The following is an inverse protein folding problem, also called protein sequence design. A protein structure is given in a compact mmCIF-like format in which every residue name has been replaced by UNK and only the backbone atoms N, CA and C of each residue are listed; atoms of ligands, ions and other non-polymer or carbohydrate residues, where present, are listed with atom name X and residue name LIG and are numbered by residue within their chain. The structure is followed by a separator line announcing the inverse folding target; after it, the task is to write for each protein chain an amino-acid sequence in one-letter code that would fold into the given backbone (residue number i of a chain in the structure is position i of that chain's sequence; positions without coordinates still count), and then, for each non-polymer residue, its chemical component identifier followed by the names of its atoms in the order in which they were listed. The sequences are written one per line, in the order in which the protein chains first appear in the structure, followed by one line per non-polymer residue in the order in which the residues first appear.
data_IF_150899608297
#
_entry.id   IF_150899608297
#
_cell.length_a   1.000
_cell.length_b   1.000
_cell.length_c   1.000
_cell.angle_alpha   90.00
_cell.angle_beta   90.00
_cell.angle_gamma   90.00
#
_symmetry.space_group_name_H-M   'P 1'
#
loop_
_entity.id
_entity.type
_entity.pdbx_description
1 polymer ?
#
# COMPACT_ATOMS: atom_id res chain seq x y z
N UNK A 1 -13.22 -23.22 -14.18
CA UNK A 1 -12.24 -23.80 -14.03
C UNK A 1 -10.71 -22.37 -13.84
N UNK A 2 -11.64 -21.20 -13.73
CA UNK A 2 -10.87 -19.98 -13.62
C UNK A 2 -9.85 -19.22 -12.29
N UNK A 3 -9.67 -20.57 -11.11
CA UNK A 3 -9.80 -20.25 -9.52
C UNK A 3 -8.42 -20.24 -9.08
N UNK A 4 -7.29 -20.71 -9.62
CA UNK A 4 -6.28 -20.62 -9.00
C UNK A 4 -5.14 -20.17 -9.71
N UNK A 5 -5.18 -19.26 -9.96
CA UNK A 5 -3.73 -18.10 -10.72
C UNK A 5 -3.30 -17.78 -9.23
N UNK A 6 -1.95 -17.89 -8.72
CA UNK A 6 -1.65 -17.15 -7.77
C UNK A 6 -1.03 -15.87 -8.84
N UNK A 7 -2.33 -15.01 -7.24
CA UNK A 7 -2.35 -13.78 -8.16
C UNK A 7 -1.25 -12.66 -8.42
N UNK A 8 -0.28 -12.82 -7.33
CA UNK A 8 0.68 -12.50 -7.80
C UNK A 8 1.88 -12.25 -9.17
N UNK A 9 1.78 -13.31 -9.48
CA UNK A 9 1.90 -13.57 -11.17
C UNK A 9 1.07 -12.70 -12.11
N UNK A 10 -0.48 -12.82 -11.88
CA UNK A 10 -0.60 -11.67 -13.09
C UNK A 10 -0.16 -10.15 -12.63
N UNK A 11 -0.55 -9.96 -11.32
CA UNK A 11 0.38 -8.43 -11.05
C UNK A 11 1.44 -8.32 -12.00
N UNK A 12 2.39 -9.05 -11.72
CA UNK A 12 3.52 -8.82 -12.32
C UNK A 12 4.04 -9.21 -14.14
N UNK A 13 3.11 -9.91 -14.24
CA UNK A 13 3.28 -10.10 -16.05
C UNK A 13 2.36 -8.69 -16.12
N UNK A 14 1.45 -8.21 -15.23
CA UNK A 14 0.71 -7.05 -15.99
C UNK A 14 1.85 -5.67 -16.17
N UNK A 15 2.35 -5.63 -14.44
CA UNK A 15 4.10 -4.59 -14.73
C UNK A 15 4.73 -4.90 -16.10
N UNK A 16 5.46 -5.95 -16.08
CA UNK A 16 6.42 -6.31 -17.67
C UNK A 16 5.09 -6.24 -18.70
N UNK A 17 4.37 -6.58 -18.92
CA UNK A 17 3.43 -6.04 -20.55
C UNK A 17 3.36 -4.84 -20.31
N UNK A 18 3.23 -3.61 -19.33
CA UNK A 18 2.97 -2.31 -19.32
C UNK A 18 4.13 -1.78 -19.31
N UNK A 19 5.35 -2.21 -18.87
CA UNK A 19 6.85 -1.58 -19.10
C UNK A 19 7.28 -1.90 -20.46
N UNK A 20 6.88 -2.87 -21.37
CA UNK A 20 7.00 -3.00 -22.74
C UNK A 20 5.76 -2.54 -23.48
N UNK A 21 5.08 -2.24 -23.43
CA UNK A 21 3.89 -1.24 -24.26
C UNK A 21 5.02 -0.56 -25.01
N UNK A 22 3.95 -0.60 -26.36
CA UNK A 22 4.20 -0.04 -27.39
C UNK A 22 5.23 -0.75 -28.37
N UNK A 23 5.67 -2.44 -28.25
CA UNK A 23 6.74 -3.11 -28.72
C UNK A 23 6.21 -4.01 -30.03
N UNK A 24 6.70 -3.57 -31.32
CA UNK A 24 6.65 -4.16 -32.28
C UNK A 24 7.24 -5.26 -32.82
N UNK A 25 8.57 -5.65 -32.25
CA UNK A 25 9.52 -6.88 -32.16
C UNK A 25 10.01 -7.50 -31.51
N UNK A 26 10.06 -8.94 -31.08
CA UNK A 26 10.42 -10.13 -30.66
C UNK A 26 11.40 -9.90 -30.19
N UNK A 27 12.62 -8.97 -30.77
CA UNK A 27 13.77 -8.83 -30.50
C UNK A 27 13.74 -7.41 -28.92
N UNK A 28 13.46 -6.22 -29.68
CA UNK A 28 12.57 -5.07 -29.08
C UNK A 28 12.04 -5.46 -27.31
N UNK A 29 11.42 -6.21 -27.35
CA UNK A 29 10.77 -7.17 -26.25
C UNK A 29 11.54 -7.58 -25.08
N UNK A 30 12.63 -8.49 -26.05
CA UNK A 30 13.53 -9.39 -25.42
C UNK A 30 14.61 -8.05 -24.42
N UNK A 31 14.96 -6.89 -25.24
CA UNK A 31 15.95 -5.94 -24.75
C UNK A 31 15.21 -5.39 -23.75
N UNK A 32 14.25 -4.83 -23.46
CA UNK A 32 13.31 -4.01 -22.68
C UNK A 32 12.81 -4.89 -21.56
N UNK A 33 12.19 -6.33 -21.80
CA UNK A 33 12.64 -7.09 -20.53
C UNK A 33 13.48 -7.68 -19.79
N UNK A 34 14.54 -8.09 -20.50
CA UNK A 34 15.83 -8.16 -19.93
C UNK A 34 16.51 -6.93 -18.82
N UNK A 35 16.13 -5.77 -19.70
CA UNK A 35 16.24 -4.81 -18.90
C UNK A 35 15.59 -4.29 -17.66
N UNK A 36 14.65 -4.53 -17.59
CA UNK A 36 13.01 -4.61 -16.91
C UNK A 36 13.73 -5.65 -15.98
N UNK A 37 13.81 -6.33 -15.89
CA UNK A 37 14.21 -7.76 -15.05
C UNK A 37 15.56 -7.51 -14.03
N UNK A 38 16.43 -6.79 -14.86
CA UNK A 38 17.78 -6.71 -14.17
C UNK A 38 17.55 -5.33 -13.25
N UNK A 39 16.89 -4.74 -13.49
CA UNK A 39 16.06 -3.39 -12.49
C UNK A 39 15.06 -3.58 -11.62
N UNK A 40 14.66 -5.00 -11.76
CA UNK A 40 13.33 -5.01 -10.96
C UNK A 40 14.47 -6.35 -9.62
N UNK A 41 15.38 -6.99 -10.19
CA UNK A 41 15.76 -8.17 -9.47
C UNK A 41 16.55 -7.31 -8.32
N UNK A 42 17.82 -6.05 -8.72
CA UNK A 42 17.85 -5.55 -7.84
C UNK A 42 17.53 -4.84 -6.73
N UNK A 43 16.07 -4.05 -7.07
CA UNK A 43 15.24 -3.94 -6.05
C UNK A 43 14.54 -4.92 -4.82
N UNK A 44 14.59 -6.47 -5.58
CA UNK A 44 14.24 -7.44 -4.40
C UNK A 44 15.55 -7.97 -3.79
N UNK A 45 16.67 -7.82 -4.67
CA UNK A 45 17.52 -8.20 -3.86
C UNK A 45 17.82 -7.32 -2.31
N UNK A 46 17.19 -6.30 -2.02
CA UNK A 46 17.29 -5.45 -0.77
C UNK A 46 16.46 -5.77 -0.26
N UNK A 47 15.40 -6.12 -0.35
CA UNK A 47 13.96 -7.19 0.55
C UNK A 47 14.51 -8.31 1.24
N UNK A 48 14.15 -8.26 2.83
CA UNK A 48 14.23 -9.67 3.19
C UNK A 48 14.01 -10.78 2.51
N UNK A 49 14.62 -12.30 2.94
CA UNK A 49 13.79 -13.32 2.49
C UNK A 49 12.88 -13.51 4.05
N UNK A 50 11.91 -14.32 3.30
CA UNK A 50 10.61 -14.45 4.66
C UNK A 50 10.54 -16.28 4.42
N UNK A 51 10.82 -16.64 3.01
CA UNK A 51 10.64 -17.84 2.81
C UNK A 51 11.65 -18.59 2.33
N UNK A 52 12.68 -19.07 4.03
CA UNK A 52 13.91 -19.15 4.01
C UNK A 52 14.30 -20.94 3.49
N UNK A 53 13.22 -21.23 3.76
CA UNK A 53 13.30 -22.99 3.21
C UNK A 53 12.65 -22.94 1.45
N UNK A 54 12.63 -21.88 1.15
CA UNK A 54 12.37 -22.39 0.35
C UNK A 54 13.26 -22.40 -1.14
N UNK A 55 13.36 -23.06 -1.96
CA UNK A 55 14.53 -23.16 -3.01
C UNK A 55 13.93 -23.01 -4.27
N UNK A 56 14.69 -22.62 -5.30
CA UNK A 56 14.34 -22.50 -6.55
C UNK A 56 14.18 -23.85 -7.48
N UNK A 57 13.77 -24.55 -7.53
CA UNK A 57 13.97 -25.97 -7.73
C UNK A 57 12.49 -26.73 -7.08
N UNK A 58 12.39 -26.46 -5.83
CA UNK A 58 10.98 -26.44 -5.27
C UNK A 58 9.82 -25.83 -5.71
N UNK A 59 10.58 -24.47 -5.88
CA UNK A 59 9.62 -23.00 -6.53
C UNK A 59 8.77 -23.55 -8.07
N UNK A 60 9.67 -24.15 -8.96
CA UNK A 60 9.48 -24.30 -9.92
C UNK A 60 8.68 -25.66 -9.83
N UNK A 61 8.70 -26.81 -8.91
CA UNK A 61 8.14 -27.81 -9.37
C UNK A 61 6.53 -27.84 -8.96
N UNK A 62 6.37 -26.53 -8.00
CA UNK A 62 4.99 -26.19 -7.62
C UNK A 62 4.63 -25.29 -8.60
N UNK A 63 5.01 -24.02 -9.08
CA UNK A 63 4.41 -23.30 -10.17
C UNK A 63 5.31 -22.83 -11.61
N UNK A 64 5.86 -23.65 -12.20
CA UNK A 64 6.67 -24.04 -13.14
C UNK A 64 5.73 -23.86 -14.69
N UNK A 65 4.64 -25.03 -14.38
CA UNK A 65 3.37 -25.03 -15.16
C UNK A 65 2.79 -24.15 -15.25
N UNK A 66 2.14 -23.56 -14.30
CA UNK A 66 1.54 -21.61 -14.07
C UNK A 66 2.47 -20.37 -14.68
N UNK A 67 3.43 -20.68 -14.50
CA UNK A 67 4.86 -19.62 -14.94
C UNK A 67 4.24 -19.78 -16.74
N UNK A 68 4.04 -21.02 -17.16
CA UNK A 68 4.25 -21.98 -18.52
C UNK A 68 2.93 -21.40 -19.20
N UNK A 69 1.96 -21.38 -18.49
CA UNK A 69 0.74 -20.90 -18.84
C UNK A 69 0.19 -19.27 -19.11
N UNK A 70 1.14 -19.07 -18.16
CA UNK A 70 0.84 -17.34 -18.31
C UNK A 70 1.34 -16.31 -19.34
N UNK A 71 3.17 -17.23 -19.63
CA UNK A 71 3.72 -16.50 -20.00
C UNK A 71 3.32 -17.34 -21.88
N UNK A 72 2.40 -18.11 -21.65
CA UNK A 72 1.80 -18.42 -23.33
C UNK A 72 0.62 -17.92 -23.59
N UNK A 73 -0.35 -17.57 -22.37
CA UNK A 73 -1.44 -16.33 -22.93
C UNK A 73 -0.59 -14.90 -22.84
N UNK A 74 0.30 -14.25 -21.67
CA UNK A 74 -0.04 -12.60 -21.77
C UNK A 74 1.15 -12.51 -23.05
N UNK A 75 1.96 -13.16 -23.31
CA UNK A 75 3.51 -13.07 -23.97
C UNK A 75 3.03 -13.89 -25.31
N UNK A 76 2.16 -14.64 -25.97
CA UNK A 76 1.92 -15.48 -27.03
C UNK A 76 2.59 -15.02 -28.26
N UNK A 77 2.50 -13.07 -28.54
CA UNK A 77 3.02 -12.61 -29.85
C UNK A 77 4.20 -12.34 -29.49
N UNK A 78 5.27 -12.62 -28.57
CA UNK A 78 6.29 -12.57 -28.66
C UNK A 78 7.36 -14.26 -28.59
N UNK A 79 8.44 -14.67 -29.08
CA UNK A 79 8.97 -15.66 -29.22
C UNK A 79 10.27 -15.09 -27.81
N UNK A 80 9.65 -15.88 -26.89
CA UNK A 80 10.18 -16.39 -25.59
C UNK A 80 11.47 -17.16 -25.89
N UNK A 81 12.61 -17.15 -25.41
CA UNK A 81 13.43 -17.78 -25.26
C UNK A 81 13.97 -18.56 -24.30
N UNK A 82 14.34 -19.75 -23.98
CA UNK A 82 14.46 -20.31 -22.86
C UNK A 82 15.53 -19.84 -21.99
N UNK A 83 16.54 -18.79 -22.24
CA UNK A 83 17.03 -17.68 -21.47
C UNK A 83 15.78 -16.50 -20.57
N UNK A 84 15.31 -16.44 -21.21
CA UNK A 84 14.55 -15.01 -20.86
C UNK A 84 13.38 -16.15 -20.25
N UNK A 85 12.94 -16.90 -19.90
CA UNK A 85 12.03 -17.51 -19.21
C UNK A 85 12.76 -17.96 -17.94
N UNK A 86 13.83 -18.50 -17.88
CA UNK A 86 15.01 -18.92 -17.11
C UNK A 86 14.44 -17.17 -16.30
N UNK A 87 15.60 -16.26 -16.94
CA UNK A 87 14.79 -14.90 -16.23
C UNK A 87 13.87 -14.81 -15.24
N UNK A 88 12.75 -15.15 -15.73
CA UNK A 88 11.53 -14.57 -15.05
C UNK A 88 11.26 -15.66 -14.17
N UNK A 89 11.06 -16.36 -14.30
CA UNK A 89 10.78 -17.48 -13.30
C UNK A 89 12.07 -17.25 -12.36
N UNK A 90 13.57 -17.18 -12.51
CA UNK A 90 13.85 -16.15 -11.38
C UNK A 90 13.50 -15.27 -10.78
N UNK A 91 12.94 -14.21 -11.39
CA UNK A 91 12.23 -13.02 -10.89
C UNK A 91 11.27 -13.34 -10.14
N UNK A 92 10.00 -14.27 -10.64
CA UNK A 92 9.09 -14.86 -9.86
C UNK A 92 9.92 -15.56 -8.15
N UNK A 93 10.33 -16.15 -8.31
CA UNK A 93 11.36 -17.40 -7.24
C UNK A 93 11.62 -15.57 -6.15
N UNK A 94 12.43 -14.95 -6.52
CA UNK A 94 12.97 -13.96 -5.76
C UNK A 94 11.51 -12.96 -5.33
N UNK A 95 10.70 -12.47 -5.85
CA UNK A 95 9.72 -12.28 -5.70
C UNK A 95 8.67 -12.64 -4.19
N UNK A 96 8.34 -13.94 -4.65
CA UNK A 96 7.47 -14.76 -3.86
C UNK A 96 8.02 -14.91 -2.94
N UNK A 97 9.36 -14.97 -2.34
CA UNK A 97 10.36 -15.45 -1.40
C UNK A 97 10.42 -14.34 -0.52
N UNK A 98 10.52 -12.93 -0.62
CA UNK A 98 10.50 -11.93 -0.19
C UNK A 98 9.51 -10.85 -0.19
N UNK A 99 9.54 -9.80 1.09
CA UNK A 99 9.19 -9.06 1.30
C UNK A 99 8.23 -8.06 0.14
N UNK A 100 7.97 -8.91 -1.20
CA UNK A 100 7.30 -8.20 -1.53
C UNK A 100 5.80 -8.43 -2.51
N UNK A 101 4.90 -7.66 -1.95
CA UNK A 101 3.53 -7.51 -1.91
C UNK A 101 3.00 -8.08 -3.39
N UNK A 102 1.83 -8.87 -2.79
CA UNK A 102 1.12 -10.06 -3.92
C UNK A 102 0.00 -9.44 -5.01
N UNK A 103 -0.12 -7.83 -4.42
CA UNK A 103 -1.55 -7.20 -4.46
C UNK A 103 -2.81 -7.64 -3.79
N UNK A 104 -2.84 -8.75 -3.11
CA UNK A 104 -4.05 -9.25 -2.14
C UNK A 104 -3.61 -9.66 -0.87
N UNK A 105 -2.49 -9.05 -0.70
CA UNK A 105 -2.40 -8.95 1.17
C UNK A 105 -2.87 -8.80 1.78
N UNK A 106 -3.28 -9.13 3.03
CA UNK A 106 -4.13 -8.80 4.51
C UNK A 106 -3.36 -7.49 5.25
N UNK A 107 -3.91 -7.13 6.19
CA UNK A 107 -3.04 -6.68 6.89
C UNK A 107 -3.79 -6.80 8.36
N UNK A 108 -2.65 -7.35 8.97
CA UNK A 108 -3.18 -7.83 10.55
C UNK A 108 -2.28 -6.39 11.43
N UNK A 109 -3.71 -5.92 12.09
CA UNK A 109 -3.09 -4.85 13.43
C UNK A 109 -3.47 -5.00 14.65
N UNK A 110 -2.11 -5.03 15.60
CA UNK A 110 -2.35 -5.91 16.65
C UNK A 110 -1.90 -4.44 17.55
N UNK A 111 -3.00 -3.53 18.71
CA UNK A 111 -2.77 -2.54 19.06
C UNK A 111 -3.24 -2.41 20.21
N UNK A 112 -2.28 -1.88 21.45
CA UNK A 112 -2.40 -1.66 22.50
C UNK A 112 -1.60 -1.48 23.58
N UNK A 113 -1.67 -1.99 25.07
CA UNK A 113 -0.33 -2.19 25.77
C UNK A 113 -0.02 -3.64 25.78
N UNK A 114 1.19 -3.68 25.60
CA UNK A 114 2.00 -4.90 26.51
C UNK A 114 2.09 -4.88 27.79
N UNK A 115 2.28 -5.96 28.69
CA UNK A 115 2.36 -5.99 30.06
C UNK A 115 3.40 -5.13 30.45
N UNK A 116 4.58 -5.02 29.79
CA UNK A 116 6.13 -4.36 30.20
C UNK A 116 5.92 -2.68 29.70
N UNK A 117 4.86 -2.73 28.34
CA UNK A 117 4.84 -1.49 27.82
C UNK A 117 4.36 -0.52 28.59
N UNK A 118 4.58 1.06 28.98
CA UNK A 118 4.53 2.07 29.44
C UNK A 118 3.35 2.38 28.58
N UNK A 119 3.49 2.84 27.33
CA UNK A 119 3.10 3.32 26.40
C UNK A 119 2.33 2.82 25.34
N UNK A 120 1.37 3.27 24.35
CA UNK A 120 1.17 2.32 23.23
C UNK A 120 1.73 1.71 22.23
N UNK A 121 2.01 0.65 21.77
CA UNK A 121 2.12 -0.08 20.94
C UNK A 121 1.60 -0.47 19.47
N UNK A 122 1.90 -0.65 18.13
CA UNK A 122 1.19 -1.10 17.15
C UNK A 122 1.83 -1.80 16.56
N UNK A 123 1.42 -3.07 16.15
CA UNK A 123 2.12 -3.92 15.37
C UNK A 123 1.55 -4.17 13.92
N UNK A 124 2.10 -4.13 12.67
CA UNK A 124 1.24 -3.90 11.42
C UNK A 124 1.99 -5.09 10.73
N UNK A 125 1.37 -6.16 10.56
CA UNK A 125 2.08 -6.91 9.79
C UNK A 125 1.21 -7.56 8.43
N UNK A 126 2.15 -7.25 6.78
CA UNK A 126 1.54 -7.89 6.10
C UNK A 126 1.40 -9.48 5.87
N UNK A 127 0.04 -10.13 5.56
CA UNK A 127 -0.01 -11.57 5.53
C UNK A 127 -0.44 -11.39 3.69
N UNK A 128 0.46 -11.96 3.24
CA UNK A 128 0.55 -12.89 1.76
C UNK A 128 0.30 -13.87 1.20
N UNK A 129 -0.64 -14.66 2.09
CA UNK A 129 -1.10 -16.23 1.61
C UNK A 129 -0.14 -17.26 2.35
N UNK A 130 0.17 -18.05 2.00
CA UNK A 130 1.36 -19.03 2.59
C UNK A 130 1.69 -20.54 1.61
N UNK A 131 3.04 -20.42 1.93
CA UNK A 131 3.26 -21.91 0.90
C UNK A 131 3.71 -22.86 1.85
N UNK A 132 2.97 -24.20 1.57
CA UNK A 132 3.07 -25.13 2.17
C UNK A 132 2.35 -24.74 3.74
N UNK A 133 3.13 -25.08 4.87
CA UNK A 133 2.62 -24.85 5.97
C UNK A 133 3.22 -23.15 6.71
N UNK A 134 4.05 -22.62 5.76
CA UNK A 134 4.58 -21.49 6.07
C UNK A 134 3.83 -20.33 5.58
N UNK A 135 3.22 -19.32 6.67
CA UNK A 135 2.51 -18.10 6.47
C UNK A 135 3.60 -17.55 5.27
N UNK A 136 3.10 -16.70 4.46
CA UNK A 136 4.10 -15.42 3.81
C UNK A 136 3.58 -14.02 4.62
N UNK A 137 4.26 -13.86 5.45
CA UNK A 137 3.95 -12.54 6.29
C UNK A 137 5.60 -11.83 7.05
N UNK A 138 5.62 -10.34 6.85
CA UNK A 138 6.31 -9.66 7.06
C UNK A 138 5.71 -8.08 8.24
N UNK A 139 6.37 -7.34 8.82
CA UNK A 139 6.31 -6.55 9.67
C UNK A 139 6.26 -5.60 8.93
N UNK A 140 5.39 -4.81 8.83
CA UNK A 140 5.58 -3.71 7.84
C UNK A 140 6.72 -2.22 8.75
N UNK A 141 7.23 -1.46 7.92
CA UNK A 141 8.59 -0.66 8.63
C UNK A 141 7.54 0.47 9.31
N UNK A 142 6.81 0.12 9.64
CA UNK A 142 5.54 1.30 10.23
C UNK A 142 5.31 1.19 11.34
N UNK A 143 5.90 0.09 12.54
CA UNK A 143 5.51 -0.32 13.67
C UNK A 143 5.73 1.06 14.39
N UNK A 144 5.01 1.74 15.09
CA UNK A 144 4.69 3.05 15.95
C UNK A 144 4.86 2.90 16.87
N UNK A 145 6.15 3.03 16.88
CA UNK A 145 6.29 2.86 18.72
C UNK A 145 6.32 4.56 19.14
N UNK A 146 5.15 4.92 19.45
CA UNK A 146 4.68 6.00 20.56
C UNK A 146 5.91 6.15 21.51
N UNK A 147 6.89 5.81 22.09
CA UNK A 147 7.54 6.25 22.72
C UNK A 147 8.66 7.02 21.80
N UNK A 148 8.67 6.84 20.80
CA UNK A 148 9.76 7.90 20.06
C UNK A 148 9.05 8.93 19.04
N UNK A 149 7.82 8.83 19.23
CA UNK A 149 7.36 9.55 17.65
C UNK A 149 6.16 10.38 18.19
N UNK A 150 5.90 10.06 19.64
CA UNK A 150 4.46 10.85 20.34
C UNK A 150 3.21 10.72 19.48
N UNK A 151 2.54 11.25 19.38
CA UNK A 151 1.19 10.94 18.29
C UNK A 151 1.19 10.27 17.39
N UNK A 152 0.67 9.34 16.93
CA UNK A 152 0.59 9.27 16.03
C UNK A 152 -0.86 8.83 15.25
N UNK A 153 -1.31 9.32 14.16
CA UNK A 153 -2.57 8.63 13.12
C UNK A 153 -2.54 8.08 12.52
N UNK A 154 -3.11 6.80 12.33
CA UNK A 154 -2.14 5.29 11.23
C UNK A 154 -3.69 5.08 10.43
N UNK A 155 -3.95 5.63 9.23
CA UNK A 155 -4.60 4.87 8.26
C UNK A 155 -4.47 3.29 7.89
N UNK A 156 -5.42 2.73 7.98
CA UNK A 156 -5.08 0.89 7.38
C UNK A 156 -6.21 1.09 6.31
N UNK A 157 -6.97 1.63 5.83
CA UNK A 157 -7.99 1.90 5.01
C UNK A 157 -7.59 3.18 3.56
N UNK A 158 -8.14 3.37 2.79
CA UNK A 158 -7.77 4.23 2.34
C UNK A 158 -7.30 5.39 2.51
N UNK A 159 -5.93 5.90 2.46
CA UNK A 159 -5.25 7.25 3.27
C UNK A 159 -5.45 8.43 1.97
N UNK A 160 -6.03 8.39 1.08
CA UNK A 160 -6.35 9.73 -0.17
C UNK A 160 -7.18 10.73 1.22
N UNK A 161 -8.10 10.47 1.80
CA UNK A 161 -8.64 11.29 2.58
C UNK A 161 -8.02 11.76 3.55
N UNK A 162 -7.11 11.18 4.45
CA UNK A 162 -5.98 11.20 5.19
C UNK A 162 -4.88 12.40 4.92
N UNK A 163 -4.93 11.84 3.68
CA UNK A 163 -3.35 12.97 3.16
C UNK A 163 -4.17 14.34 2.85
N UNK A 164 -5.47 14.33 2.11
CA UNK A 164 -5.76 15.66 1.94
C UNK A 164 -6.60 16.30 3.04
N UNK A 165 -6.59 15.76 4.43
CA UNK A 165 -6.87 16.35 5.79
C UNK A 165 -5.42 16.85 6.80
N UNK A 166 -4.30 15.89 5.91
CA UNK A 166 -3.36 16.34 7.04
C UNK A 166 -2.41 16.86 6.23
N UNK A 167 -1.99 16.71 5.35
CA UNK A 167 -1.45 17.49 4.26
C UNK A 167 -1.87 18.36 3.27
N UNK A 168 -3.63 18.79 3.84
CA UNK A 168 -3.74 19.91 2.60
C UNK A 168 -3.92 19.91 1.01
N UNK A 169 -3.46 18.78 0.40
CA UNK A 169 -3.55 18.82 -1.02
C UNK A 169 -3.61 16.98 -1.05
N UNK A 170 -4.46 16.74 -1.55
CA UNK A 170 -4.89 15.49 -2.71
C UNK A 170 -3.44 14.79 -3.03
N UNK A 171 -3.00 13.28 -2.91
CA UNK A 171 -1.70 12.98 -3.43
C UNK A 171 -2.62 13.01 -4.93
N UNK A 172 -3.39 13.23 -6.03
CA UNK A 172 -3.41 13.11 -7.14
C UNK A 172 -2.59 14.80 -7.94
N UNK A 173 -3.33 15.20 -7.12
CA UNK A 173 -2.56 16.56 -7.44
C UNK A 173 -1.23 16.98 -7.32
N UNK A 174 -0.43 16.23 -6.07
CA UNK A 174 0.95 16.01 -6.04
C UNK A 174 1.69 15.06 -7.43
N UNK A 175 1.08 13.90 -7.36
CA UNK A 175 1.23 13.54 -8.57
C UNK A 175 1.71 13.94 -10.01
N UNK A 176 0.52 14.84 -10.49
CA UNK A 176 0.54 15.52 -11.27
C UNK A 176 1.26 16.96 -11.30
N UNK A 177 1.42 17.52 -10.37
CA UNK A 177 2.43 18.54 -10.19
C UNK A 177 4.05 17.58 -10.65
N UNK A 178 4.84 17.40 -10.39
CA UNK A 178 5.40 16.08 -9.91
C UNK A 178 5.63 15.30 -11.45
N UNK A 179 4.65 15.03 -12.07
CA UNK A 179 4.98 14.24 -13.47
C UNK A 179 5.38 15.99 -14.66
N UNK A 180 4.30 16.98 -14.39
CA UNK A 180 4.27 18.14 -14.83
C UNK A 180 5.69 18.74 -14.74
N UNK A 181 6.29 19.04 -13.64
CA UNK A 181 7.74 19.38 -13.71
C UNK A 181 8.14 18.78 -14.65
N UNK A 182 8.61 17.35 -14.58
CA UNK A 182 9.70 17.04 -15.27
C UNK A 182 9.69 16.61 -16.71
N UNK A 183 8.24 16.91 -16.91
CA UNK A 183 8.31 16.72 -18.20
C UNK A 183 8.30 18.28 -19.14
N UNK A 184 8.24 19.30 -18.22
CA UNK A 184 8.38 21.11 -18.48
C UNK A 184 9.89 20.85 -18.47
N UNK A 185 10.57 20.75 -17.24
CA UNK A 185 12.16 20.57 -17.41
C UNK A 185 13.00 19.72 -18.44
N UNK A 186 12.56 18.50 -18.79
CA UNK A 186 12.75 17.77 -19.77
C UNK A 186 12.66 18.32 -21.48
N UNK A 187 11.58 19.05 -21.63
CA UNK A 187 10.99 19.24 -23.54
C UNK A 187 11.57 21.32 -22.87
N UNK A 188 11.89 21.94 -21.94
CA UNK A 188 12.55 22.90 -22.09
C UNK A 188 14.22 22.83 -22.50
N UNK A 189 14.61 21.84 -21.79
CA UNK A 189 16.52 21.04 -22.03
C UNK A 189 16.43 20.96 -23.81
N UNK A 190 15.26 19.96 -23.59
CA UNK A 190 15.79 19.40 -25.09
C UNK A 190 15.66 20.68 -26.33
N UNK A 191 14.41 21.35 -26.47
CA UNK A 191 14.23 22.61 -26.84
C UNK A 191 15.91 23.64 -27.01
N UNK A 192 16.15 23.78 -26.13
CA UNK A 192 17.59 24.18 -25.69
C UNK A 192 18.52 24.33 -26.34
N UNK A 193 18.88 22.85 -26.22
CA UNK A 193 19.98 21.86 -27.17
C UNK A 193 19.44 21.71 -28.42
N UNK A 194 18.24 21.18 -29.20
CA UNK A 194 17.85 21.68 -30.74
C UNK A 194 18.42 22.56 -30.65
N UNK A 195 17.67 23.92 -30.21
CA UNK A 195 17.83 25.06 -30.76
C UNK A 195 19.32 25.93 -30.83
N UNK A 196 20.35 25.17 -30.21
CA UNK A 196 21.42 26.44 -29.59
C UNK A 196 22.67 25.11 -29.76
N UNK A 197 22.61 24.58 -29.62
CA UNK A 197 24.05 23.21 -29.40
C UNK A 197 24.13 23.03 -30.96
N UNK A 198 25.46 23.28 -31.40
CA UNK A 198 25.55 21.98 -32.37
C UNK A 198 25.12 20.37 -32.57
N UNK A 199 25.34 20.05 -33.58
CA UNK A 199 24.93 18.67 -33.60
C UNK A 199 25.67 17.80 -32.81
N UNK A 200 27.16 17.68 -33.35
CA UNK A 200 28.30 17.18 -32.99
C UNK A 200 28.47 17.07 -31.07
N UNK A 201 27.60 17.91 -30.79
CA UNK A 201 27.68 18.07 -29.02
C UNK A 201 25.81 17.55 -28.30
N UNK A 202 25.36 17.70 -29.48
CA UNK A 202 23.88 17.29 -28.46
C UNK A 202 23.80 16.16 -27.86
N UNK A 203 24.22 15.06 -28.02
CA UNK A 203 23.92 13.55 -27.20
C UNK A 203 25.21 13.76 -26.01
N UNK A 204 26.31 14.73 -26.08
CA UNK A 204 26.39 15.20 -24.41
C UNK A 204 25.50 15.79 -23.61
N UNK A 205 25.34 16.99 -24.18
CA UNK A 205 25.13 17.64 -23.81
C UNK A 205 23.48 17.69 -23.26
N UNK A 206 22.32 16.77 -24.07
CA UNK A 206 21.10 15.84 -23.41
C UNK A 206 21.45 15.20 -22.26
N UNK A 207 22.24 14.12 -22.55
CA UNK A 207 22.64 13.50 -21.09
C UNK A 207 22.98 14.36 -19.97
N UNK A 208 24.07 15.20 -19.78
CA UNK A 208 24.02 16.76 -18.93
C UNK A 208 23.05 17.45 -18.32
N UNK A 209 22.05 18.12 -19.18
CA UNK A 209 20.81 18.19 -18.99
C UNK A 209 19.64 17.18 -18.21
N UNK A 210 19.82 16.10 -18.77
CA UNK A 210 19.32 15.09 -17.93
C UNK A 210 19.34 14.95 -16.50
N UNK A 211 20.68 14.95 -16.29
CA UNK A 211 21.68 14.90 -15.07
C UNK A 211 20.85 16.30 -13.98
N UNK A 212 21.42 17.67 -14.80
CA UNK A 212 20.49 19.13 -13.72
C UNK A 212 19.30 18.77 -13.34
N UNK A 213 18.39 18.09 -14.83
CA UNK A 213 17.13 18.22 -14.99
C UNK A 213 16.89 17.37 -13.49
N UNK A 214 17.57 15.95 -12.99
CA UNK A 214 16.97 15.13 -11.83
C UNK A 214 17.55 15.91 -10.51
N UNK A 215 18.67 16.87 -10.79
CA UNK A 215 19.42 17.47 -9.37
C UNK A 215 17.99 18.35 -8.61
N UNK A 216 17.62 19.08 -9.99
CA UNK A 216 16.63 20.27 -9.70
C UNK A 216 15.41 19.52 -9.07
N UNK A 217 15.12 18.51 -9.81
CA UNK A 217 14.02 17.77 -9.69
C UNK A 217 13.63 16.99 -8.26
N UNK A 218 14.67 16.64 -7.81
CA UNK A 218 15.13 15.72 -6.40
C UNK A 218 15.32 17.02 -4.97
N UNK A 219 15.68 17.85 -5.81
CA UNK A 219 15.50 19.28 -4.87
C UNK A 219 14.00 19.92 -4.66
N UNK A 220 13.50 19.50 -5.30
CA UNK A 220 11.84 20.46 -5.87
C UNK A 220 10.95 19.14 -4.67
N UNK A 221 11.49 18.29 -4.75
CA UNK A 221 10.55 17.29 -4.23
C UNK A 221 11.29 16.73 -2.59
N UNK A 222 12.43 17.15 -2.36
CA UNK A 222 13.25 17.87 -1.12
C UNK A 222 12.25 18.90 -0.32
N UNK A 223 12.28 19.54 -0.84
CA UNK A 223 11.74 21.26 -0.64
C UNK A 223 10.20 20.99 -0.08
N UNK A 224 9.27 20.30 -1.22
CA UNK A 224 8.01 20.08 -0.90
C UNK A 224 8.02 19.31 0.84
N UNK A 225 8.44 17.95 0.20
CA UNK A 225 8.44 17.61 1.22
C UNK A 225 9.05 18.14 2.95
N UNK A 226 9.71 18.80 3.06
CA UNK A 226 9.91 19.56 3.74
C UNK A 226 9.23 20.87 4.37
N UNK A 227 8.99 21.35 3.50
CA UNK A 227 7.19 22.31 3.80
C UNK A 227 6.28 21.89 4.03
N UNK A 228 5.74 20.64 3.61
CA UNK A 228 4.72 19.28 4.09
C UNK A 228 4.60 19.22 5.80
N UNK A 229 6.10 18.88 6.07
CA UNK A 229 6.29 18.55 7.32
C UNK A 229 6.24 19.52 8.21
N UNK A 230 6.34 20.97 7.78
CA UNK A 230 6.29 22.29 8.50
C UNK A 230 4.66 22.28 8.72
N UNK A 231 3.73 22.07 7.73
CA UNK A 231 2.83 22.19 8.25
C UNK A 231 1.92 21.06 8.78
N UNK A 232 2.39 19.83 8.83
CA UNK A 232 1.61 18.38 10.20
C UNK A 232 2.10 18.51 11.49
N UNK A 233 3.56 18.89 11.34
CA UNK A 233 3.93 19.11 12.72
C UNK A 233 3.51 20.04 13.87
N UNK A 234 2.37 21.16 13.82
CA UNK A 234 1.86 21.37 14.94
C UNK A 234 0.45 20.85 14.57
N UNK A 235 0.29 20.32 13.83
CA UNK A 235 -0.97 19.40 13.79
C UNK A 235 -1.27 18.18 14.78
N UNK A 236 0.14 17.47 13.91
CA UNK A 236 0.39 16.39 15.44
C UNK A 236 0.49 16.91 16.81
N UNK A 237 1.25 17.94 17.12
CA UNK A 237 1.38 18.45 18.63
C UNK A 237 0.17 18.63 19.35
N UNK A 238 -0.72 19.13 18.82
CA UNK A 238 -1.99 19.27 19.27
C UNK A 238 -2.94 17.96 19.48
N UNK A 239 -2.67 16.43 18.84
CA UNK A 239 -3.39 15.73 18.60
C UNK A 239 -2.29 14.57 19.61
N UNK A 240 -1.69 15.01 20.08
CA UNK A 240 -0.63 14.42 21.15
C UNK A 240 -1.10 15.05 22.46
N UNK A 241 -1.95 16.20 22.14
CA UNK A 241 -2.40 16.81 23.42
C UNK A 241 -3.68 16.55 23.67
N UNK A 242 -4.22 15.93 22.67
CA UNK A 242 -6.04 15.98 23.07
C UNK A 242 -6.69 14.88 24.33
N UNK A 243 -7.41 15.06 25.03
CA UNK A 243 -8.19 13.75 25.64
C UNK A 243 -8.77 13.31 25.06
N UNK A 244 -8.81 11.67 25.84
CA UNK A 244 -9.24 10.56 24.87
C UNK A 244 -10.48 10.53 24.48
N UNK A 245 -11.31 11.74 24.88
CA UNK A 245 -12.64 11.52 24.89
C UNK A 245 -12.90 12.33 22.60
N UNK A 246 -11.85 13.41 22.58
CA UNK A 246 -11.54 13.93 21.27
C UNK A 246 -10.32 13.61 20.53
N UNK A 247 -9.70 12.33 21.44
CA UNK A 247 -8.86 11.49 19.93
C UNK A 247 -10.29 10.65 19.31
N UNK A 248 -11.31 10.13 20.04
CA UNK A 248 -12.13 9.03 19.44
C UNK A 248 -12.96 10.16 18.39
N UNK A 249 -13.15 11.06 18.83
CA UNK A 249 -14.10 11.68 18.12
C UNK A 249 -13.31 12.34 16.96
N UNK A 250 -11.75 12.53 16.87
CA UNK A 250 -11.22 12.87 15.61
C UNK A 250 -10.93 11.23 15.27
N UNK A 251 -10.83 10.58 15.41
CA UNK A 251 -10.64 9.05 15.40
C UNK A 251 -11.88 8.89 13.85
N UNK A 252 -13.29 9.36 14.43
CA UNK A 252 -14.49 9.02 13.89
C UNK A 252 -14.83 9.86 12.87
N UNK A 253 -14.64 11.26 12.77
CA UNK A 253 -14.51 12.21 11.91
C UNK A 253 -13.63 12.05 10.44
N UNK A 254 -12.15 11.18 10.79
CA UNK A 254 -11.63 10.80 9.83
C UNK A 254 -12.17 9.69 8.63
N UNK A 255 -13.36 8.91 9.62
CA UNK A 255 -13.52 7.73 8.68
C UNK A 255 -15.14 7.85 8.11
N UNK A 256 -14.99 8.95 8.80
CA UNK A 256 -16.92 9.49 8.50
C UNK A 256 -16.39 10.43 6.87
N UNK A 257 -15.69 11.35 6.75
CA UNK A 257 -14.82 12.09 5.63
C UNK A 257 -14.57 11.02 4.68
N UNK A 258 -13.65 10.18 4.75
CA UNK A 258 -13.09 8.83 3.93
C UNK A 258 -14.59 8.45 3.47
N UNK A 259 -15.62 8.53 4.26
CA UNK A 259 -17.11 7.44 3.61
C UNK A 259 -17.81 8.17 3.28
N UNK A 260 -17.68 9.55 3.33
CA UNK A 260 -18.20 10.83 2.43
C UNK A 260 -17.70 10.58 1.07
N UNK A 261 -16.82 10.94 1.09
CA UNK A 261 -16.01 10.85 -0.44
C UNK A 261 -16.48 9.85 -1.26
N UNK A 262 -16.83 8.59 -0.77
CA UNK A 262 -16.85 7.47 -1.54
C UNK A 262 -18.24 7.76 -1.97
N UNK A 263 -18.80 8.13 -1.25
CA UNK A 263 -20.50 8.15 -1.74
C UNK A 263 -20.27 8.95 -2.99
N UNK A 264 -19.51 10.07 -3.06
CA UNK A 264 -19.77 10.91 -3.95
C UNK A 264 -18.88 10.71 -5.32
N UNK A 265 -17.89 9.62 -5.04
CA UNK A 265 -17.03 9.34 -6.29
C UNK A 265 -17.56 8.15 -7.09
N UNK A 266 -18.83 7.62 -7.01
CA UNK A 266 -19.35 6.82 -7.66
C UNK A 266 -19.09 5.17 -7.94
N UNK A 267 -17.67 5.13 -7.64
CA UNK A 267 -16.81 4.41 -7.96
C UNK A 267 -16.53 3.00 -7.42
N UNK A 268 -16.46 2.83 -5.88
CA UNK A 268 -15.94 2.10 -4.96
C UNK A 268 -16.81 2.04 -3.35
N UNK A 269 -17.77 1.08 -3.73
CA UNK A 269 -18.51 0.98 -2.01
C UNK A 269 -17.91 0.16 -1.01
N UNK A 270 -16.63 0.36 -1.32
CA UNK A 270 -16.15 -0.69 -0.27
C UNK A 270 -15.41 -0.65 1.40
N UNK A 271 -16.29 0.83 1.84
CA UNK A 271 -16.17 1.59 2.73
C UNK A 271 -17.43 2.48 2.92
N UNK A 272 -18.61 2.18 4.16
CA UNK A 272 -19.71 2.35 4.44
C UNK A 272 -20.19 1.84 5.63
N UNK A 273 -21.39 2.83 5.99
CA UNK A 273 -21.66 2.15 7.42
C UNK A 273 -21.50 3.25 8.71
N UNK A 274 -22.26 3.22 10.00
CA UNK A 274 -22.08 3.69 10.97
C UNK A 274 -20.50 3.06 11.37
N UNK A 275 -19.53 4.40 12.01
CA UNK A 275 -18.41 3.64 12.22
C UNK A 275 -18.42 3.70 13.98
N UNK A 276 -17.80 2.45 13.94
CA UNK A 276 -17.43 2.12 15.12
C UNK A 276 -16.12 2.96 16.25
N UNK A 277 -16.37 3.06 17.66
CA UNK A 277 -15.17 3.82 17.89
C UNK A 277 -14.73 3.42 19.26
N UNK A 278 -13.33 2.74 19.41
CA UNK A 278 -13.24 2.88 20.86
C UNK A 278 -11.63 2.71 21.20
N UNK A 279 -11.52 3.16 22.40
CA UNK A 279 -10.48 3.89 23.09
C UNK A 279 -9.51 2.32 24.05
N UNK A 280 -8.67 2.27 23.81
CA UNK A 280 -7.52 1.75 24.50
C UNK A 280 -6.58 2.62 25.56
N UNK A 281 -6.79 1.83 27.24
CA UNK A 281 -6.14 2.88 27.55
C UNK A 281 -5.57 1.71 28.56
N UNK A 282 -4.05 1.74 28.75
CA UNK A 282 -3.66 1.18 30.33
C UNK A 282 -4.35 1.05 31.21
N UNK A 283 -5.04 2.10 32.00
CA UNK A 283 -6.14 1.89 33.09
C UNK A 283 -7.55 1.30 33.04
N UNK A 284 -7.91 1.38 31.87
CA UNK A 284 -9.28 1.18 31.53
C UNK A 284 -8.97 0.44 30.51
N UNK A 285 -8.44 -0.57 30.06
CA UNK A 285 -8.30 -1.24 29.02
C UNK A 285 -8.84 -1.36 27.73
N UNK A 286 -10.04 -1.61 27.69
CA UNK A 286 -10.40 -1.89 25.85
C UNK A 286 -12.21 -1.19 26.23
N UNK A 287 -12.46 -0.17 25.46
CA UNK A 287 -13.81 0.86 25.74
C UNK A 287 -14.56 1.06 24.48
N UNK A 288 -15.53 0.90 24.30
CA UNK A 288 -16.47 1.24 23.46
C UNK A 288 -17.03 2.33 23.57
N UNK A 289 -16.52 3.65 22.82
CA UNK A 289 -16.96 4.97 22.74
C UNK A 289 -18.53 5.34 22.44
N UNK A 290 -18.12 4.72 20.72
CA UNK A 290 -19.46 4.39 19.61
C UNK A 290 -19.38 3.21 19.37
N UNK A 291 -20.57 2.41 19.74
CA UNK A 291 -20.99 1.21 18.85
C UNK A 291 -22.12 1.18 18.26
N UNK A 292 -22.29 0.49 17.00
CA UNK A 292 -23.70 0.71 16.21
C UNK A 292 -24.27 -0.95 16.93
N UNK A 293 -25.23 -0.89 17.86
CA UNK A 293 -26.32 -1.33 17.74
C UNK A 293 -27.55 -1.52 16.68
N UNK A 294 -27.88 -2.64 17.18
CA UNK A 294 -28.65 -3.23 15.68
C UNK A 294 -30.01 -2.15 15.67
N UNK A 295 -30.20 -1.72 17.13
CA UNK A 295 -31.47 -1.25 17.55
C UNK A 295 -31.37 -0.73 19.01
N UNK A 296 -31.81 0.88 19.02
CA UNK A 296 -31.27 1.28 20.11
C UNK A 296 -32.36 1.41 20.92
N UNK A 297 -32.08 0.52 21.95
CA UNK A 297 -33.06 -0.17 23.59
C UNK A 297 -33.85 1.02 23.99
N UNK A 298 -33.36 2.52 24.05
CA UNK A 298 -34.07 3.44 24.37
C UNK A 298 -35.24 3.83 23.14
N UNK A 299 -35.45 2.99 22.33
CA UNK A 299 -36.32 3.67 20.98
C UNK A 299 -37.11 1.76 21.05
N UNK A 300 -36.84 0.64 21.98
CA UNK A 300 -37.21 -0.21 21.72
C UNK A 300 -37.93 -1.00 22.82
N UNK A 301 -38.44 -0.13 23.79
CA UNK A 301 -38.26 -0.52 25.42
C UNK A 301 -39.26 -1.85 25.40
N UNK A 302 -40.13 -2.14 24.22
CA UNK A 302 -41.29 -3.48 24.27
C UNK A 302 -40.24 -4.46 23.93
N UNK A 303 -39.34 -4.39 23.33
CA UNK A 303 -38.78 -5.43 23.33
C UNK A 303 -37.92 -6.05 24.34
N UNK A 304 -36.83 -5.20 25.48
CA UNK A 304 -36.23 -4.88 26.49
C UNK A 304 -37.58 -5.90 27.57
N UNK A 305 -38.88 -5.29 27.66
CA UNK A 305 -39.62 -5.74 28.67
C UNK A 305 -40.04 -7.05 28.14
N UNK A 306 -40.19 -7.66 26.83
CA UNK A 306 -41.14 -8.96 26.77
C UNK A 306 -39.65 -9.51 27.05
N UNK A 307 -38.19 -9.38 26.92
CA UNK A 307 -37.01 -9.99 27.35
C UNK A 307 -36.89 -10.36 28.87
N UNK A 308 -36.73 -9.13 29.53
CA UNK A 308 -37.13 -9.55 31.03
C UNK A 308 -38.09 -10.40 31.45
N UNK A 309 -39.67 -10.27 30.84
CA UNK A 309 -40.75 -11.18 31.82
C UNK A 309 -40.05 -12.41 31.12
N UNK A 310 -39.64 -13.03 29.49
CA UNK A 310 -39.29 -14.25 29.41
C UNK A 310 -38.10 -14.95 30.65
N UNK A 311 -37.17 -13.52 31.07
CA UNK A 311 -36.08 -13.96 31.95
C UNK A 311 -36.85 -14.96 33.71
N UNK A 312 -37.37 -13.82 33.65
CA UNK A 312 -38.69 -14.28 34.84
C UNK A 312 -39.19 -15.26 35.43
N UNK A 313 -39.78 -16.19 33.73
CA UNK A 313 -40.50 -17.05 33.39
C UNK A 313 -40.27 -18.52 33.37
N UNK A 314 -38.60 -18.13 33.40
CA UNK A 314 -37.72 -19.32 32.97
C UNK A 314 -37.11 -19.63 34.37
N UNK A 315 -36.84 -18.41 35.46
CA UNK A 315 -36.19 -18.49 36.77
C UNK A 315 -37.34 -19.26 37.94
N UNK A 316 -38.29 -18.92 37.25
CA UNK A 316 -39.98 -19.42 38.37
C UNK A 316 -40.04 -20.92 37.80
N UNK A 317 -39.35 -21.77 37.06
CA UNK A 317 -39.40 -23.18 36.33
C UNK A 317 -37.90 -24.03 36.68
N UNK A 318 -36.87 -23.52 37.23
CA UNK A 318 -36.11 -23.72 38.38
C UNK A 318 -36.33 -24.25 39.22
#
# INVERSE_FOLDING_TARGET
LLSTRPSLFLLFFKHINDSVHEVTSSLDFRKKAKAYISRISKLYEQKKIILTGLDYKRFLEDFGSVIDEVLEEEFRRYKITKELKKLISKLFFEAYRREVPSGYETGLVIAGFGEEELLPCLLHYTIDGKHGSTLRSWLVDNSHDVSKEGAAIIPFAQSDMFSLFLEGIAPEYRDFMAIFLHNTLKAKSERIVDSYVPDSQKGAEKERQKDENKIIFERFISEFNSFKGKIIKPFMQVVGSLPKEEMAALAEALVELTSLRRKMDSNLESVGGPTDVAIISKGDGFIWVKRKHYFDPKLNLDFIKRKELQLICTKEVT
#
